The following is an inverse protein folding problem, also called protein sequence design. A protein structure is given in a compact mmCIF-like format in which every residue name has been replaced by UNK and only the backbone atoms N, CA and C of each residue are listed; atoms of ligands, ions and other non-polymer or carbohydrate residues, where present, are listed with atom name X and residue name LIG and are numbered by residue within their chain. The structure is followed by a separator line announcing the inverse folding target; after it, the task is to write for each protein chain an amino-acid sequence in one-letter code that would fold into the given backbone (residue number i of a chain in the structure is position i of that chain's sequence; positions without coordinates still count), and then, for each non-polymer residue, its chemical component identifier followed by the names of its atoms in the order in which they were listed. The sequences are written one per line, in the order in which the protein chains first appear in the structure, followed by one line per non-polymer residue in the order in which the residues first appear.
data_IF_891065469509
#
_entry.id   IF_891065469509
#
_cell.length_a   1.000
_cell.length_b   1.000
_cell.length_c   1.000
_cell.angle_alpha   90.00
_cell.angle_beta   90.00
_cell.angle_gamma   90.00
#
_symmetry.space_group_name_H-M   'P 1'
#
loop_
_entity.id
_entity.type
_entity.pdbx_description
1 polymer ?
#
# COMPACT_ATOMS: atom_id res chain seq x y z
N UNK A 1 -17.18 -8.00 13.95
CA UNK A 1 -16.57 -8.58 13.20
C UNK A 1 -15.27 -8.52 13.55
N UNK A 2 -14.26 -10.01 13.77
CA UNK A 2 -12.74 -9.71 14.63
C UNK A 2 -11.71 -9.29 13.38
N UNK A 3 -11.12 -8.36 13.72
CA UNK A 3 -10.01 -7.73 12.87
C UNK A 3 -8.69 -8.87 11.85
N UNK A 4 -8.93 -9.16 11.07
CA UNK A 4 -7.77 -10.20 10.59
C UNK A 4 -6.36 -9.94 10.86
N UNK A 5 -5.92 -8.50 10.87
CA UNK A 5 -4.52 -8.59 10.91
C UNK A 5 -4.52 -8.45 12.68
N UNK A 6 -5.21 -8.28 13.72
CA UNK A 6 -5.41 -8.17 15.03
C UNK A 6 -5.35 -9.64 15.30
N UNK A 7 -6.01 -10.24 14.56
CA UNK A 7 -6.01 -11.99 14.59
C UNK A 7 -4.63 -12.49 14.34
N UNK A 8 -3.80 -12.22 13.27
CA UNK A 8 -2.74 -12.69 12.63
C UNK A 8 -1.78 -12.12 13.88
N UNK A 9 -1.47 -10.77 14.62
CA UNK A 9 -1.16 -10.78 15.76
C UNK A 9 -0.73 -11.20 17.03
N UNK A 10 -2.54 -11.84 17.36
CA UNK A 10 -2.62 -12.68 18.62
C UNK A 10 -2.25 -14.02 17.77
N UNK A 11 -2.40 -14.60 16.88
CA UNK A 11 -1.54 -15.96 16.44
C UNK A 11 0.16 -15.88 16.83
N UNK A 12 0.54 -14.96 16.26
CA UNK A 12 1.96 -14.93 16.41
C UNK A 12 2.29 -14.86 17.97
N UNK A 13 2.10 -13.66 18.60
CA UNK A 13 2.10 -13.81 20.27
C UNK A 13 1.49 -15.10 21.13
N UNK A 14 0.43 -15.75 20.78
CA UNK A 14 -0.21 -16.99 21.25
C UNK A 14 0.96 -18.00 20.84
N UNK A 15 1.54 -18.01 19.47
CA UNK A 15 2.91 -19.18 19.57
C UNK A 15 3.99 -18.98 20.49
N UNK A 16 4.40 -17.61 20.26
CA UNK A 16 5.71 -17.52 20.97
C UNK A 16 5.25 -17.78 22.69
N UNK A 17 4.42 -17.76 23.40
CA UNK A 17 4.27 -18.10 24.74
C UNK A 17 4.16 -19.46 25.09
N UNK A 18 4.39 -20.30 24.15
CA UNK A 18 4.40 -21.90 24.35
C UNK A 18 5.53 -22.18 24.50
N UNK A 19 7.06 -21.12 23.58
CA UNK A 19 8.02 -22.09 23.54
C UNK A 19 9.17 -21.55 24.33
N UNK A 20 10.08 -22.88 24.75
CA UNK A 20 11.10 -22.19 25.30
C UNK A 20 12.65 -22.02 24.54
N UNK A 21 12.46 -21.88 23.12
CA UNK A 21 14.04 -21.81 22.08
C UNK A 21 12.64 -20.67 21.25
N UNK A 22 13.67 -19.64 21.16
CA UNK A 22 13.44 -18.21 20.97
C UNK A 22 13.34 -18.29 19.19
N UNK A 23 14.43 -18.92 19.04
CA UNK A 23 14.58 -18.25 17.34
C UNK A 23 13.69 -19.30 16.11
N UNK A 24 13.47 -20.61 16.39
CA UNK A 24 12.88 -21.39 15.44
C UNK A 24 11.39 -20.94 16.04
N UNK A 25 10.84 -20.49 16.89
CA UNK A 25 9.48 -20.27 17.66
C UNK A 25 9.15 -19.17 16.59
N UNK A 26 10.37 -18.46 16.55
CA UNK A 26 9.78 -16.54 15.64
C UNK A 26 9.41 -17.28 14.33
N UNK A 27 9.94 -17.78 13.57
CA UNK A 27 9.75 -18.17 12.36
C UNK A 27 8.54 -19.08 12.03
N UNK A 28 8.19 -19.87 12.64
CA UNK A 28 7.38 -20.36 12.57
C UNK A 28 6.16 -19.52 13.03
N UNK A 29 6.06 -18.81 14.17
CA UNK A 29 5.17 -17.67 14.22
C UNK A 29 4.99 -16.32 13.05
N UNK A 30 5.40 -16.03 12.61
CA UNK A 30 5.55 -15.57 11.31
C UNK A 30 4.86 -16.27 10.47
N UNK A 31 5.12 -17.44 9.91
CA UNK A 31 4.63 -17.85 8.86
C UNK A 31 3.47 -18.44 9.45
N UNK A 32 3.13 -18.84 10.21
CA UNK A 32 1.74 -19.17 10.58
C UNK A 32 0.85 -17.74 10.78
N UNK A 33 1.44 -16.59 11.11
CA UNK A 33 0.39 -15.66 11.05
C UNK A 33 0.22 -15.15 9.52
N UNK A 34 1.53 -14.93 9.04
CA UNK A 34 0.95 -14.55 7.35
C UNK A 34 0.40 -15.26 6.45
N UNK A 35 0.14 -17.05 6.84
CA UNK A 35 -0.47 -18.00 6.12
C UNK A 35 -2.03 -17.36 6.25
N UNK A 36 -2.14 -16.90 7.74
CA UNK A 36 -3.38 -16.73 8.22
C UNK A 36 -3.98 -15.32 7.58
N UNK A 37 -3.10 -14.54 7.14
CA UNK A 37 -3.35 -12.91 6.24
C UNK A 37 -3.44 -13.06 4.77
N UNK A 38 -2.31 -14.78 4.27
CA UNK A 38 -2.82 -14.57 2.30
C UNK A 38 -4.06 -15.34 2.32
N UNK A 39 -4.40 -15.91 3.62
CA UNK A 39 -5.69 -16.90 3.55
C UNK A 39 -7.17 -15.60 3.56
N UNK A 40 -6.77 -14.67 3.92
CA UNK A 40 -8.06 -13.71 4.56
C UNK A 40 -8.79 -13.16 3.39
N UNK A 41 -10.25 -13.25 3.30
CA UNK A 41 -10.99 -12.89 2.10
C UNK A 41 -11.79 -11.40 2.65
N UNK A 42 -10.86 -10.47 1.87
CA UNK A 42 -11.96 -8.86 2.62
C UNK A 42 -13.23 -8.91 2.32
N UNK A 43 -13.74 -7.87 3.42
CA UNK A 43 -15.37 -7.35 3.10
C UNK A 43 -15.22 -6.51 2.11
N UNK A 44 -15.34 -6.92 0.94
CA UNK A 44 -15.77 -5.86 -0.10
C UNK A 44 -17.19 -5.35 0.11
N UNK A 45 -18.12 -5.65 1.00
CA UNK A 45 -19.30 -4.67 1.32
C UNK A 45 -18.92 -3.49 2.05
N UNK A 46 -18.04 -3.57 2.55
CA UNK A 46 -17.46 -2.08 3.54
C UNK A 46 -16.74 -1.41 3.25
N UNK A 47 -16.16 -1.86 1.97
CA UNK A 47 -15.05 -0.90 1.05
C UNK A 47 -16.11 -0.39 0.28
N UNK A 48 -16.73 -0.93 0.08
CA UNK A 48 -18.15 -0.78 -1.29
C UNK A 48 -18.86 0.59 -0.66
N UNK A 49 -19.34 0.06 0.45
CA UNK A 49 -19.78 1.87 1.29
C UNK A 49 -19.35 2.77 1.67
N UNK A 50 -17.52 2.50 1.87
CA UNK A 50 -16.61 3.50 1.80
C UNK A 50 -16.42 4.37 0.80
N UNK A 51 -15.95 3.72 -0.29
CA UNK A 51 -15.75 4.17 -1.79
C UNK A 51 -16.90 5.31 -1.90
N UNK A 52 -18.07 4.92 -2.13
CA UNK A 52 -19.57 5.35 -2.22
C UNK A 52 -19.69 6.62 -1.38
N UNK A 53 -19.71 6.32 0.12
CA UNK A 53 -19.34 7.74 0.75
C UNK A 53 -18.43 8.95 0.26
N UNK A 54 -17.41 8.63 0.07
CA UNK A 54 -16.31 9.65 -0.41
C UNK A 54 -16.88 9.68 -1.63
N UNK A 55 -17.28 9.04 -2.95
CA UNK A 55 -18.53 9.64 -4.11
C UNK A 55 -18.82 11.06 -3.50
N UNK A 56 -20.10 10.11 -3.25
CA UNK A 56 -21.37 11.23 -2.48
C UNK A 56 -20.35 12.21 -2.27
N UNK A 57 -19.28 12.21 -0.85
CA UNK A 57 -19.14 13.63 -0.38
C UNK A 57 -18.54 14.48 -1.24
N UNK A 58 -17.53 13.90 -2.18
CA UNK A 58 -16.78 14.61 -3.58
C UNK A 58 -18.04 15.35 -4.31
N UNK A 59 -18.83 14.68 -4.81
CA UNK A 59 -20.47 15.62 -5.43
C UNK A 59 -21.07 16.45 -4.97
N UNK A 60 -21.33 16.40 -3.65
CA UNK A 60 -21.65 17.48 -2.89
C UNK A 60 -20.56 18.46 -2.41
N UNK A 61 -19.18 18.41 -3.01
CA UNK A 61 -18.55 19.34 -2.57
C UNK A 61 -17.66 20.14 -4.09
N UNK A 62 -17.69 21.54 -3.76
CA UNK A 62 -17.20 22.58 -4.91
C UNK A 62 -16.34 22.09 -5.30
N UNK A 63 -15.80 20.97 -5.02
CA UNK A 63 -14.65 20.32 -6.15
C UNK A 63 -14.77 19.64 -7.73
N UNK A 64 -13.67 19.30 -8.30
CA UNK A 64 -13.91 18.71 -9.54
C UNK A 64 -13.30 17.72 -8.61
N UNK A 65 -13.57 15.89 -9.29
CA UNK A 65 -13.05 15.38 -8.90
C UNK A 65 -12.64 13.92 -10.43
N UNK A 66 -11.94 13.27 -10.23
CA UNK A 66 -11.58 11.92 -10.88
C UNK A 66 -11.46 10.47 -10.06
N UNK A 67 -12.30 9.88 -10.83
CA UNK A 67 -12.10 8.43 -10.25
C UNK A 67 -10.94 7.33 -11.02
N UNK A 68 -9.92 6.76 -10.28
CA UNK A 68 -9.00 5.96 -11.49
C UNK A 68 -9.20 4.66 -10.86
N UNK A 69 -9.05 3.80 -11.95
CA UNK A 69 -9.57 2.66 -11.39
C UNK A 69 -8.30 1.90 -12.09
N UNK A 70 -7.32 0.65 -11.50
CA UNK A 70 -6.20 0.36 -12.10
C UNK A 70 -6.27 -0.65 -11.43
N UNK A 71 -5.37 -1.58 -12.12
CA UNK A 71 -5.27 -3.21 -11.72
C UNK A 71 -3.65 -3.86 -11.76
N UNK A 72 -3.32 -4.37 -10.46
CA UNK A 72 -1.96 -4.59 -11.06
C UNK A 72 -1.39 -5.84 -11.72
N UNK A 73 -0.42 -5.42 -12.35
CA UNK A 73 0.29 -6.36 -13.18
C UNK A 73 1.34 -7.56 -12.76
N UNK A 74 1.81 -6.94 -11.44
CA UNK A 74 2.68 -7.90 -10.68
C UNK A 74 1.98 -7.69 -9.15
N UNK A 75 3.24 -8.78 -8.25
CA UNK A 75 2.75 -8.56 -6.75
C UNK A 75 3.74 -7.11 -6.37
N UNK A 76 3.02 -6.65 -5.46
CA UNK A 76 3.70 -5.17 -5.29
C UNK A 76 3.56 -5.31 -3.76
N UNK A 77 4.38 -4.20 -3.15
CA UNK A 77 4.50 -3.57 -1.68
C UNK A 77 3.68 -1.98 -1.66
N UNK A 78 3.05 -1.51 -1.29
CA UNK A 78 2.89 0.13 -0.83
C UNK A 78 2.95 0.50 0.33
N UNK A 79 3.48 1.58 0.82
CA UNK A 79 3.28 2.11 1.90
C UNK A 79 4.33 1.82 3.20
N UNK A 80 4.29 2.10 4.46
CA UNK A 80 5.12 2.00 5.80
C UNK A 80 3.38 1.40 6.39
N UNK A 81 3.62 0.24 7.14
CA UNK A 81 3.21 -0.09 8.01
C UNK A 81 2.94 -0.86 9.02
N UNK A 82 2.60 -1.16 10.19
CA UNK A 82 2.94 -1.16 11.80
C UNK A 82 3.16 -3.13 12.01
N UNK A 83 2.94 -3.71 10.70
CA UNK A 83 3.11 -5.19 11.08
C UNK A 83 4.66 -5.85 10.55
N UNK A 84 5.27 -4.90 9.89
CA UNK A 84 6.94 -5.13 9.79
C UNK A 84 7.29 -6.42 10.64
N UNK A 85 7.35 -6.64 11.86
CA UNK A 85 7.26 -7.85 12.89
C UNK A 85 6.68 -9.04 12.48
N UNK A 86 5.76 -9.12 11.78
CA UNK A 86 5.36 -10.36 11.52
C UNK A 86 5.38 -10.38 9.80
N UNK A 87 5.46 -9.32 8.77
CA UNK A 87 6.16 -9.80 7.65
C UNK A 87 7.33 -9.55 7.06
N UNK A 88 8.20 -8.87 8.02
CA UNK A 88 9.34 -8.64 7.15
C UNK A 88 9.88 -7.50 6.82
N UNK A 89 8.87 -7.48 5.51
CA UNK A 89 8.81 -5.89 4.63
C UNK A 89 7.40 -5.15 5.16
N UNK A 90 7.04 -4.17 5.42
CA UNK A 90 6.24 -3.44 6.08
C UNK A 90 5.06 -3.48 4.63
N UNK A 91 3.88 -2.77 4.92
CA UNK A 91 2.72 -2.94 4.26
C UNK A 91 1.71 -1.92 4.47
N UNK A 92 0.82 -1.08 4.52
CA UNK A 92 0.18 0.16 4.43
C UNK A 92 -1.13 -0.75 4.50
N UNK A 93 -1.70 -1.25 5.89
CA UNK A 93 -2.78 -1.34 6.07
C UNK A 93 -4.02 -0.35 6.92
N UNK A 94 -5.32 -0.55 6.55
CA UNK A 94 -6.65 0.40 7.27
C UNK A 94 -6.71 -0.80 8.52
N UNK A 95 -6.67 -0.41 9.48
CA UNK A 95 -6.95 -1.26 10.74
C UNK A 95 -8.76 -0.93 10.45
N UNK A 96 -9.67 -0.27 10.18
CA UNK A 96 -11.06 0.22 10.06
C UNK A 96 -11.41 -0.93 9.65
N UNK A 97 -10.79 -0.26 8.05
CA UNK A 97 -11.38 -1.37 6.94
C UNK A 97 -10.65 -2.92 6.77
N UNK A 98 -9.94 -3.11 7.87
CA UNK A 98 -9.19 -4.38 7.77
C UNK A 98 -8.24 -5.20 6.41
N UNK A 99 -8.21 -4.05 5.58
CA UNK A 99 -7.34 -4.34 4.10
C UNK A 99 -5.97 -3.50 4.04
N UNK A 100 -5.19 -4.32 2.96
CA UNK A 100 -4.12 -3.56 2.84
C UNK A 100 -4.22 -2.17 1.47
N UNK A 101 -3.95 -1.34 1.70
CA UNK A 101 -4.02 -0.10 0.53
C UNK A 101 -2.83 0.37 0.42
N UNK A 102 -2.76 1.36 -1.10
CA UNK A 102 -1.78 2.12 -0.87
C UNK A 102 -2.36 3.51 -0.75
N UNK A 103 -1.48 4.38 0.13
CA UNK A 103 -1.67 6.01 0.36
C UNK A 103 -1.62 6.36 -0.72
N UNK A 104 -2.50 7.74 -0.47
CA UNK A 104 -2.64 8.65 -1.64
C UNK A 104 -1.15 9.25 -1.91
N UNK A 105 -0.48 9.80 -0.31
CA UNK A 105 0.93 10.09 -0.89
C UNK A 105 2.12 9.05 -2.24
N UNK A 106 1.78 7.95 -1.64
CA UNK A 106 2.54 7.20 -2.99
C UNK A 106 1.87 7.18 -4.48
N UNK A 107 0.64 7.33 -4.48
CA UNK A 107 0.08 6.85 -5.87
C UNK A 107 0.57 8.93 -6.50
N UNK A 108 0.94 10.25 -5.27
CA UNK A 108 0.77 11.40 -5.73
C UNK A 108 2.02 11.30 -6.17
N UNK A 109 3.48 10.70 -5.41
CA UNK A 109 5.15 10.30 -5.57
C UNK A 109 4.82 9.90 -7.18
N UNK A 110 4.36 8.89 -7.56
CA UNK A 110 4.58 8.44 -9.00
C UNK A 110 4.42 9.42 -9.78
N UNK A 111 2.58 9.71 -9.53
CA UNK A 111 2.17 10.43 -10.47
C UNK A 111 2.56 12.02 -10.55
N UNK A 112 3.61 12.37 -10.14
CA UNK A 112 4.59 13.43 -9.80
C UNK A 112 5.77 13.42 -10.59
N UNK A 113 6.28 12.31 -10.36
CA UNK A 113 7.36 11.82 -11.23
C UNK A 113 7.33 11.42 -12.88
N UNK A 114 6.36 11.20 -13.03
CA UNK A 114 6.03 11.03 -14.48
C UNK A 114 5.24 12.20 -14.93
N UNK A 115 4.82 13.31 -14.21
CA UNK A 115 4.52 14.39 -14.68
C UNK A 115 5.70 14.97 -14.92
N UNK A 116 6.79 14.99 -14.28
CA UNK A 116 7.75 15.50 -14.64
C UNK A 116 8.75 15.45 -15.24
N UNK A 117 8.64 13.98 -15.75
CA UNK A 117 9.42 13.30 -16.71
C UNK A 117 8.92 13.67 -18.04
N UNK A 118 7.15 13.62 -18.50
CA UNK A 118 6.35 14.35 -19.45
C UNK A 118 6.81 15.89 -19.68
N UNK A 119 7.40 16.88 -18.79
CA UNK A 119 6.63 18.22 -18.66
C UNK A 119 7.84 18.82 -19.18
N UNK A 120 9.62 18.20 -18.13
CA UNK A 120 10.29 19.29 -17.72
C UNK A 120 10.41 20.37 -16.75
N UNK A 121 8.79 20.14 -16.68
CA UNK A 121 8.64 21.97 -15.71
C UNK A 121 8.69 21.73 -14.49
N UNK A 122 9.79 22.27 -13.70
CA UNK A 122 9.27 22.08 -12.19
C UNK A 122 8.45 23.51 -11.24
N UNK A 123 7.94 24.23 -12.23
CA UNK A 123 7.29 25.39 -11.24
C UNK A 123 5.98 24.85 -11.19
N UNK A 124 6.02 24.11 -12.68
CA UNK A 124 4.28 23.53 -12.62
C UNK A 124 3.94 22.69 -12.18
N UNK A 125 5.13 21.29 -11.84
CA UNK A 125 5.51 20.17 -11.21
C UNK A 125 4.85 20.78 -9.65
N UNK A 126 5.73 21.94 -9.17
CA UNK A 126 5.41 22.20 -7.49
C UNK A 126 4.15 22.47 -7.75
N UNK A 127 3.65 23.65 -8.59
CA UNK A 127 2.30 24.09 -8.27
C UNK A 127 0.89 23.20 -7.69
N UNK A 128 1.54 22.14 -9.41
CA UNK A 128 0.17 20.63 -8.83
C UNK A 128 0.18 19.90 -7.96
N UNK A 129 1.73 19.65 -7.30
CA UNK A 129 1.91 18.70 -6.45
C UNK A 129 2.30 18.86 -5.43
N UNK A 130 2.52 20.39 -4.92
CA UNK A 130 2.94 21.09 -3.97
C UNK A 130 4.65 20.83 -3.98
N UNK A 131 5.26 21.65 -2.66
CA UNK A 131 6.61 21.40 -2.31
C UNK A 131 6.94 22.23 -1.21
N UNK A 132 8.47 22.52 -0.67
CA UNK A 132 9.06 22.92 0.74
C UNK A 132 8.04 24.48 1.42
N UNK A 133 7.36 25.13 -0.08
CA UNK A 133 7.29 26.14 -0.03
C UNK A 133 5.69 26.40 0.01
N UNK A 134 4.79 25.32 -0.09
CA UNK A 134 3.26 25.36 -0.86
C UNK A 134 2.86 24.23 -0.82
N UNK A 135 1.48 24.33 -0.71
CA UNK A 135 0.52 22.86 -0.55
C UNK A 135 -0.08 22.72 -2.42
N UNK A 136 0.47 21.89 -2.75
CA UNK A 136 -0.12 21.18 -4.04
C UNK A 136 -1.74 21.77 -4.66
N UNK A 137 -2.30 21.38 -5.95
CA UNK A 137 -3.71 22.12 -5.60
C UNK A 137 -4.42 20.69 -6.08
N UNK A 138 -3.78 19.27 -6.26
CA UNK A 138 -4.25 18.29 -6.23
C UNK A 138 -4.71 17.63 -5.07
N UNK A 139 -5.56 16.78 -4.70
CA UNK A 139 -6.03 15.94 -3.36
C UNK A 139 -5.95 14.63 -3.73
N UNK A 140 -5.15 14.09 -3.42
CA UNK A 140 -5.08 12.54 -3.43
C UNK A 140 -5.24 11.80 -2.72
N UNK A 141 -6.49 10.94 -2.87
CA UNK A 141 -7.21 9.80 -1.85
C UNK A 141 -6.22 8.59 -1.72
N UNK A 142 -6.14 7.88 -0.85
CA UNK A 142 -5.98 6.76 -0.31
C UNK A 142 -6.62 5.37 -1.29
N UNK A 143 -6.07 4.87 -1.85
CA UNK A 143 -6.04 3.77 -2.88
C UNK A 143 -6.46 2.53 -2.25
N UNK A 144 -7.99 1.84 -2.60
CA UNK A 144 -8.57 0.80 -2.03
C UNK A 144 -8.49 -0.66 -2.47
N UNK A 145 -8.95 -1.91 -2.64
CA UNK A 145 -8.89 -2.24 -3.67
C UNK A 145 -10.44 -3.01 -3.73
N UNK A 146 -10.88 -3.27 -4.66
CA UNK A 146 -12.52 -3.02 -5.19
C UNK A 146 -12.86 -4.43 -5.95
N UNK A 147 -11.76 -5.46 -6.17
CA UNK A 147 -12.63 -7.28 -6.57
C UNK A 147 -12.19 -7.96 -5.10
N UNK A 148 -13.32 -8.96 -4.99
CA UNK A 148 -12.36 -10.16 -4.22
C UNK A 148 -11.47 -11.12 -5.49
N UNK A 149 -11.15 -11.87 -4.13
CA UNK A 149 -10.01 -13.16 -4.59
C UNK A 149 -8.83 -12.88 -4.00
N UNK A 150 -7.87 -13.37 -3.79
CA UNK A 150 -6.78 -13.60 -3.07
C UNK A 150 -5.92 -12.66 -3.39
N UNK A 151 -6.16 -11.66 -2.41
CA UNK A 151 -5.29 -10.14 -2.66
C UNK A 151 -4.37 -10.13 -2.07
N UNK A 152 -3.70 -10.88 -1.25
CA UNK A 152 -2.24 -11.50 -0.56
C UNK A 152 -2.08 -12.50 -1.21
N UNK A 153 -0.31 -12.36 -1.15
CA UNK A 153 -0.11 -13.81 -1.81
C UNK A 153 1.89 -13.87 -1.23
N UNK A 154 2.60 -14.75 -1.05
CA UNK A 154 3.63 -14.91 -0.70
C UNK A 154 4.88 -14.08 -2.07
N UNK A 155 5.88 -13.57 -1.15
CA UNK A 155 7.00 -12.88 -2.06
C UNK A 155 8.11 -13.39 -1.37
N UNK A 156 9.22 -13.48 -2.25
CA UNK A 156 10.34 -13.57 -1.71
C UNK A 156 12.04 -12.86 -1.77
N UNK A 157 12.49 -12.26 -1.15
CA UNK A 157 14.05 -11.79 -1.38
C UNK A 157 15.28 -11.97 -0.72
N UNK A 158 15.95 -12.48 -1.64
CA UNK A 158 17.14 -12.79 -1.16
C UNK A 158 18.35 -11.72 -1.11
N UNK A 159 18.49 -11.68 -0.02
CA UNK A 159 19.01 -10.32 0.63
C UNK A 159 20.74 -10.48 -0.36
N UNK A 160 21.31 -9.25 -0.95
CA UNK A 160 22.41 -9.96 -1.37
C UNK A 160 23.19 -9.06 -0.76
N UNK A 161 24.59 -9.75 -0.23
CA UNK A 161 25.69 -9.50 0.94
C UNK A 161 26.55 -8.54 0.15
N UNK A 162 27.01 -6.85 0.94
CA UNK A 162 28.38 -6.30 0.08
C UNK A 162 29.65 -6.80 0.92
N UNK A 163 30.98 -6.64 -0.08
CA UNK A 163 31.56 -6.99 0.08
C UNK A 163 32.47 -8.63 -0.26
N UNK A 164 31.32 -9.55 -1.14
CA UNK A 164 31.54 -11.00 -1.07
C UNK A 164 31.87 -10.84 -3.04
N UNK A 165 32.58 -10.86 -3.49
CA UNK A 165 33.46 -11.28 -4.72
C UNK A 165 32.44 -12.16 -5.88
N UNK A 166 32.07 -12.87 -4.93
CA UNK A 166 31.44 -14.68 -5.59
C UNK A 166 30.02 -14.65 -4.86
N UNK A 167 28.93 -14.60 -5.93
CA UNK A 167 28.07 -15.21 -5.12
C UNK A 167 27.72 -16.30 -4.79
N UNK A 168 28.59 -17.40 -4.57
CA UNK A 168 28.99 -18.68 -4.63
C UNK A 168 29.32 -19.12 -3.09
N UNK A 169 30.12 -18.23 -2.34
CA UNK A 169 30.64 -17.91 -1.15
C UNK A 169 29.67 -17.16 -0.25
N UNK A 170 28.37 -16.74 -0.67
CA UNK A 170 27.23 -17.20 0.97
C UNK A 170 25.87 -17.68 0.37
N UNK A 171 25.55 -18.22 1.72
CA UNK A 171 24.21 -18.95 1.21
C UNK A 171 23.27 -17.73 1.96
N UNK A 172 22.17 -17.26 1.04
CA UNK A 172 21.51 -16.35 1.55
C UNK A 172 20.37 -17.19 1.79
N UNK A 173 20.18 -15.89 3.24
CA UNK A 173 18.91 -16.96 3.72
C UNK A 173 17.63 -15.93 3.16
N UNK A 174 16.71 -16.53 2.35
CA UNK A 174 15.56 -16.08 1.86
C UNK A 174 14.64 -15.38 2.43
N UNK A 175 14.07 -14.33 2.37
CA UNK A 175 13.30 -13.38 3.16
C UNK A 175 11.60 -13.89 2.74
N UNK A 176 10.74 -14.18 3.33
CA UNK A 176 9.59 -14.31 3.09
C UNK A 176 8.88 -13.50 3.65
N UNK A 177 7.71 -12.59 2.77
CA UNK A 177 6.97 -11.62 3.27
C UNK A 177 5.62 -11.76 2.12
N UNK A 178 4.63 -11.10 3.02
CA UNK A 178 3.40 -10.80 1.97
C UNK A 178 3.25 -9.57 1.14
N UNK A 179 3.11 -9.91 -0.19
CA UNK A 179 2.84 -8.87 -1.11
C UNK A 179 1.13 -8.93 -1.66
N UNK A 180 0.84 -7.66 -2.51
CA UNK A 180 -0.20 -7.55 -3.11
C UNK A 180 -0.14 -8.78 -4.30
N UNK A 181 -1.60 -9.43 -4.29
CA UNK A 181 -1.08 -10.24 -5.54
C UNK A 181 -1.26 -9.55 -6.95
N UNK A 182 -1.06 -10.17 -8.16
CA UNK A 182 -1.04 -9.51 -9.47
C UNK A 182 -2.67 -9.85 -9.69
N UNK A 183 -3.69 -9.15 -10.56
CA UNK A 183 -5.13 -8.94 -10.87
C UNK A 183 -5.57 -8.23 -10.36
N UNK A 184 -5.30 -7.78 -8.94
CA UNK A 184 -6.27 -6.53 -7.85
C UNK A 184 -6.48 -5.84 -8.53
N UNK A 185 -7.60 -5.26 -8.72
CA UNK A 185 -8.36 -3.77 -9.09
C UNK A 185 -8.55 -2.82 -7.90
N UNK A 186 -7.81 -1.69 -7.90
CA UNK A 186 -7.72 -0.51 -7.32
C UNK A 186 -8.62 0.01 -7.24
N UNK A 187 -8.88 1.22 -6.40
CA UNK A 187 -9.79 2.30 -7.03
C UNK A 187 -9.34 3.46 -5.81
N UNK A 188 -8.82 4.69 -6.19
CA UNK A 188 -8.66 5.98 -5.78
C UNK A 188 -9.12 6.76 -6.34
N UNK A 189 -9.62 8.43 -6.15
CA UNK A 189 -9.86 9.63 -6.28
C UNK A 189 -8.88 11.07 -6.39
N UNK A 190 -9.35 11.20 -7.25
CA UNK A 190 -8.00 12.84 -7.34
C UNK A 190 -8.69 13.73 -7.10
N UNK A 191 -9.12 14.77 -6.13
CA UNK A 191 -9.96 15.97 -6.20
C UNK A 191 -9.39 17.82 -6.31
N UNK A 192 -9.59 18.38 -6.75
CA UNK A 192 -8.97 19.66 -7.39
C UNK A 192 -9.96 20.72 -7.44
N UNK A 193 -9.78 21.82 -7.47
CA UNK A 193 -10.45 23.08 -7.60
C UNK A 193 -10.00 23.81 -9.15
N UNK A 194 -10.91 23.56 -10.28
CA UNK A 194 -10.35 23.58 -11.66
C UNK A 194 -9.74 24.77 -11.91
N UNK A 195 -9.94 25.99 -11.24
CA UNK A 195 -9.90 27.40 -11.05
C UNK A 195 -8.29 27.29 -10.85
N UNK A 196 -7.92 26.80 -10.02
CA UNK A 196 -6.40 27.13 -8.86
C UNK A 196 -5.23 25.82 -10.38
N UNK A 197 -6.20 24.75 -10.36
CA UNK A 197 -5.42 24.16 -11.42
C UNK A 197 -5.00 24.54 -13.06
N UNK A 198 -6.06 25.52 -13.51
CA UNK A 198 -5.63 26.24 -14.82
C UNK A 198 -4.61 27.43 -14.34
N UNK A 199 -4.36 27.62 -13.43
CA UNK A 199 -3.53 29.09 -12.74
C UNK A 199 -1.78 28.32 -13.05
N UNK A 200 -1.82 26.87 -12.81
CA UNK A 200 -0.74 26.20 -12.89
C UNK A 200 -0.18 25.94 -14.51
N UNK A 201 -1.05 26.38 -15.02
CA UNK A 201 -0.72 25.95 -16.39
C UNK A 201 -0.53 27.65 -17.26
N UNK A 202 -0.31 28.24 -16.72
CA UNK A 202 -0.58 30.02 -16.83
C UNK A 202 0.81 30.52 -16.78
N UNK A 203 1.94 29.66 -15.86
CA UNK A 203 2.91 30.03 -15.42
C UNK A 203 4.29 29.74 -16.02
#
# INVERSE_FOLDING_TARGET
MANSLLNAIKTYIDHLKGIGNVSNAKLDAKENAMRQLSSYNLNLSLITVYINDIRKALEKSNKCFIEIKFKTLRKFIAGWGPIYFITEVPMAWDLILDVPYIPGSTIKGIIRDYFMELTGDNKQTSCVFGDNNGVGKVIFFDSYPINGGKILDYDIINPHYKGVNNEYDVMPVPIKFLAINEGVEFTTFLAFDKKELEECGKN
#
